data_IF_286391117274
#
_entry.id   IF_286391117274
#
_cell.length_a   1.000
_cell.length_b   1.000
_cell.length_c   1.000
_cell.angle_alpha   90.00
_cell.angle_beta   90.00
_cell.angle_gamma   90.00
#
_symmetry.space_group_name_H-M   'P 1'
#
loop_
_entity.id
_entity.type
_entity.pdbx_description
1 polymer ?
#
# COMPACT_ATOMS: atom_id res chain seq x y z
N UNK A 1 67.78 -13.85 -36.08
CA UNK A 1 66.58 -12.73 -36.73
C UNK A 1 65.18 -13.23 -36.73
N UNK A 2 64.83 -13.60 -35.92
CA UNK A 2 63.21 -13.60 -35.78
C UNK A 2 62.09 -12.25 -34.59
N UNK A 3 61.65 -11.71 -35.19
CA UNK A 3 61.38 -10.89 -34.14
C UNK A 3 59.97 -11.15 -33.25
N UNK A 4 60.08 -11.27 -32.07
CA UNK A 4 58.88 -11.67 -31.03
C UNK A 4 57.83 -10.39 -31.23
N UNK A 5 56.64 -10.42 -31.92
CA UNK A 5 56.01 -9.12 -31.97
C UNK A 5 54.52 -9.45 -30.48
N UNK A 6 54.56 -8.68 -29.96
CA UNK A 6 54.07 -8.88 -28.42
C UNK A 6 52.75 -8.11 -29.10
N UNK A 7 51.78 -9.08 -29.04
CA UNK A 7 50.52 -8.49 -28.99
C UNK A 7 50.22 -7.42 -27.94
N UNK A 8 49.97 -6.64 -27.75
CA UNK A 8 49.34 -5.50 -26.55
C UNK A 8 47.45 -5.99 -26.43
N UNK A 9 47.00 -7.03 -26.41
CA UNK A 9 45.17 -6.93 -25.74
C UNK A 9 45.44 -5.56 -25.61
N UNK A 10 44.31 -4.35 -25.99
CA UNK A 10 43.88 -2.86 -25.57
C UNK A 10 42.73 -3.98 -24.69
N UNK A 11 41.99 -3.71 -23.16
CA UNK A 11 41.60 -4.25 -22.32
C UNK A 11 40.73 -3.17 -22.56
N UNK A 12 39.96 -2.71 -23.38
CA UNK A 12 38.63 -1.37 -22.88
C UNK A 12 38.16 -1.74 -21.81
N UNK A 13 38.62 -0.56 -20.80
CA UNK A 13 37.75 -0.66 -19.61
C UNK A 13 36.53 -0.21 -20.29
N UNK A 14 35.57 -0.98 -19.96
CA UNK A 14 34.33 -0.29 -19.74
C UNK A 14 33.75 0.51 -18.87
N UNK A 15 34.04 2.07 -19.65
CA UNK A 15 33.72 3.21 -18.68
C UNK A 15 32.44 2.49 -18.15
N UNK A 16 31.76 2.40 -17.10
CA UNK A 16 30.71 2.07 -16.68
C UNK A 16 30.22 4.09 -16.24
N UNK A 17 29.26 4.51 -17.16
CA UNK A 17 28.86 5.50 -17.14
C UNK A 17 27.05 5.71 -16.46
N UNK A 18 26.64 6.29 -15.48
CA UNK A 18 25.64 5.91 -14.74
C UNK A 18 24.41 6.97 -15.84
N UNK A 19 23.45 6.15 -16.45
CA UNK A 19 22.54 7.10 -17.16
C UNK A 19 21.50 7.28 -16.90
N UNK A 20 21.16 6.27 -15.68
CA UNK A 20 19.87 6.58 -14.31
C UNK A 20 19.86 6.70 -12.95
N UNK A 21 19.61 7.20 -12.17
CA UNK A 21 19.38 6.20 -10.65
C UNK A 21 19.08 4.85 -11.00
N UNK A 22 20.08 3.99 -9.62
CA UNK A 22 19.53 2.59 -9.91
C UNK A 22 18.16 2.48 -9.69
N UNK A 23 17.88 1.24 -10.44
CA UNK A 23 16.17 0.52 -10.10
C UNK A 23 16.13 0.08 -8.78
N UNK A 24 14.92 0.14 -8.93
CA UNK A 24 14.34 -0.34 -7.19
C UNK A 24 14.40 -2.31 -6.81
N UNK A 25 15.05 -2.18 -5.80
CA UNK A 25 15.26 -3.69 -5.09
C UNK A 25 13.93 -4.50 -5.62
N UNK A 26 14.34 -5.63 -5.55
CA UNK A 26 13.69 -6.36 -5.63
C UNK A 26 13.59 -7.05 -4.23
N UNK A 27 12.48 -8.25 -4.07
CA UNK A 27 11.57 -8.86 -2.89
C UNK A 27 12.63 -8.82 -1.08
N UNK A 28 12.26 -8.08 -0.71
CA UNK A 28 12.60 -7.57 0.51
C UNK A 28 11.96 -8.58 1.37
N UNK A 29 12.59 -9.86 2.10
CA UNK A 29 12.28 -10.58 2.98
C UNK A 29 13.16 -10.53 4.48
N UNK A 30 12.30 -10.22 5.58
CA UNK A 30 12.51 -9.63 6.98
C UNK A 30 12.51 -11.10 7.41
N UNK A 31 13.67 -12.00 8.10
CA UNK A 31 13.17 -12.86 8.69
C UNK A 31 14.12 -12.49 9.84
N UNK A 32 13.76 -12.99 11.17
CA UNK A 32 14.15 -12.81 12.80
C UNK A 32 15.01 -14.17 12.55
N UNK A 33 16.32 -13.02 12.93
CA UNK A 33 17.22 -14.13 13.48
C UNK A 33 17.74 -14.41 14.74
N UNK A 34 17.49 -13.36 15.32
CA UNK A 34 17.19 -13.61 17.40
C UNK A 34 16.10 -13.15 17.71
N UNK A 35 16.28 -12.70 19.37
CA UNK A 35 15.25 -12.16 19.83
C UNK A 35 15.46 -10.50 19.53
N UNK A 36 16.82 -9.89 18.84
CA UNK A 36 17.46 -8.57 18.83
C UNK A 36 18.09 -8.77 17.67
N UNK A 37 17.98 -8.85 16.84
CA UNK A 37 18.25 -8.98 15.22
C UNK A 37 17.49 -9.84 14.04
N UNK A 38 17.20 -9.08 13.08
CA UNK A 38 16.90 -8.94 12.12
C UNK A 38 17.71 -9.40 10.45
N UNK A 39 17.42 -10.58 9.82
CA UNK A 39 17.97 -10.99 8.80
C UNK A 39 17.33 -10.26 7.87
N UNK A 40 17.55 -9.15 6.92
CA UNK A 40 16.94 -8.72 5.94
C UNK A 40 17.84 -9.10 4.40
N UNK A 41 16.98 -9.95 3.63
CA UNK A 41 17.50 -10.36 2.69
C UNK A 41 16.71 -9.36 1.61
N UNK A 42 17.59 -8.91 0.66
CA UNK A 42 17.41 -8.13 -0.64
C UNK A 42 17.97 -8.78 -1.88
N UNK A 43 16.98 -8.65 -2.77
CA UNK A 43 17.29 -9.13 -4.17
C UNK A 43 17.79 -7.73 -4.84
N UNK A 44 18.58 -7.85 -5.88
CA UNK A 44 18.52 -6.62 -6.67
C UNK A 44 17.57 -6.33 -7.67
N UNK A 45 17.72 -5.03 -8.17
CA UNK A 45 16.37 -4.59 -9.26
C UNK A 45 16.38 -5.84 -10.27
N UNK A 46 15.33 -5.96 -10.60
CA UNK A 46 14.73 -6.54 -11.69
C UNK A 46 15.32 -6.48 -12.73
N UNK A 47 15.69 -7.26 -13.82
CA UNK A 47 16.50 -7.20 -15.08
C UNK A 47 17.90 -6.31 -15.00
N UNK A 48 18.45 -5.79 -14.09
CA UNK A 48 19.97 -6.07 -13.78
C UNK A 48 20.55 -6.46 -15.16
N UNK A 49 21.22 -5.38 -16.35
CA UNK A 49 21.68 -5.90 -17.12
C UNK A 49 23.36 -6.46 -16.72
N UNK A 50 24.36 -6.80 -17.96
CA UNK A 50 25.79 -7.17 -17.63
C UNK A 50 26.70 -5.51 -16.92
N UNK A 51 25.80 -4.99 -17.92
CA UNK A 51 25.94 -3.02 -17.62
C UNK A 51 25.70 -2.64 -15.91
N UNK A 52 25.21 -3.19 -15.08
CA UNK A 52 24.72 -2.64 -14.08
C UNK A 52 22.78 -2.53 -14.03
N UNK A 53 22.73 -1.75 -12.97
CA UNK A 53 21.12 -1.14 -13.06
C UNK A 53 21.36 0.62 -13.53
N UNK A 54 20.48 0.61 -14.62
CA UNK A 54 20.89 1.93 -15.63
C UNK A 54 22.11 2.55 -15.61
N UNK A 55 22.93 1.35 -16.50
CA UNK A 55 24.43 1.81 -16.37
C UNK A 55 25.81 1.60 -15.53
N UNK A 56 25.28 1.01 -14.51
CA UNK A 56 26.46 1.46 -13.29
C UNK A 56 25.84 -0.18 -12.22
N UNK A 57 26.87 -0.85 -11.63
CA UNK A 57 26.36 -1.87 -11.41
C UNK A 57 26.16 -1.34 -9.46
N UNK A 58 25.25 -2.25 -9.15
CA UNK A 58 24.28 -1.67 -7.80
C UNK A 58 25.62 -2.17 -6.67
N UNK A 59 26.22 -1.23 -5.84
CA UNK A 59 27.29 -1.17 -4.90
C UNK A 59 26.99 -1.90 -3.40
N UNK A 60 25.70 -1.57 -3.22
CA UNK A 60 25.14 -2.02 -2.01
C UNK A 60 23.57 -1.48 -1.86
N UNK A 61 23.07 -1.84 -0.59
CA UNK A 61 21.42 -1.26 -0.64
C UNK A 61 21.63 -0.72 0.94
N UNK A 62 21.09 0.17 0.68
CA UNK A 62 20.74 0.91 2.57
C UNK A 62 19.64 0.40 3.21
N UNK A 63 19.56 0.09 3.74
CA UNK A 63 18.46 -0.71 4.63
C UNK A 63 18.23 0.44 5.92
N UNK A 64 16.77 1.27 5.82
CA UNK A 64 16.42 1.71 6.95
C UNK A 64 15.08 1.69 7.51
N UNK A 65 15.49 0.83 8.93
CA UNK A 65 14.63 0.25 9.60
C UNK A 65 13.87 1.63 10.68
N UNK A 66 12.77 1.62 10.31
CA UNK A 66 11.91 2.46 10.93
C UNK A 66 11.99 1.96 12.35
N UNK A 67 12.74 2.21 13.89
CA UNK A 67 12.85 1.69 14.80
C UNK A 67 11.57 2.49 15.41
N UNK A 68 10.47 1.55 15.72
CA UNK A 68 9.43 1.98 16.42
C UNK A 68 9.83 1.99 18.16
N UNK A 69 10.16 3.73 18.48
CA UNK A 69 10.15 3.71 20.09
C UNK A 69 8.89 4.35 20.33
N UNK A 70 8.91 3.94 21.02
CA UNK A 70 6.94 4.35 22.54
C UNK A 70 7.41 5.53 23.19
N UNK A 71 6.33 6.11 22.92
CA UNK A 71 6.11 7.62 23.99
C UNK A 71 6.41 6.58 24.97
N UNK A 72 7.41 7.59 26.05
CA UNK A 72 7.37 7.32 27.30
C UNK A 72 7.17 8.71 27.76
N UNK A 73 5.69 8.87 28.82
CA UNK A 73 5.73 9.49 29.70
C UNK A 73 5.41 9.41 31.35
N UNK A 74 6.09 10.53 32.11
CA UNK A 74 5.54 10.54 33.67
C UNK A 74 4.39 10.85 34.13
N UNK A 75 3.90 10.54 35.16
CA UNK A 75 3.12 11.33 35.60
C UNK A 75 3.80 10.97 37.33
N UNK A 76 3.64 12.26 37.74
CA UNK A 76 3.74 12.50 39.46
C UNK A 76 2.75 12.81 40.01
N UNK A 77 2.66 12.08 41.41
CA UNK A 77 1.70 13.00 42.73
C UNK A 77 2.56 12.81 43.99
N UNK A 78 2.18 14.24 44.53
CA UNK A 78 3.42 14.47 45.25
C UNK A 78 3.16 16.03 45.77
N UNK A 79 3.30 16.20 47.33
CA UNK A 79 2.74 16.81 48.75
C UNK A 79 4.05 17.24 48.89
N UNK A 80 4.40 18.56 48.80
CA UNK A 80 5.72 19.32 50.11
C UNK A 80 5.44 19.44 51.18
N UNK A 81 3.64 19.63 51.40
CA UNK A 81 3.45 19.82 52.82
C UNK A 81 3.14 18.46 54.00
N UNK A 82 3.81 17.32 53.36
CA UNK A 82 3.73 16.30 54.11
C UNK A 82 3.25 15.26 53.50
N UNK A 83 2.82 13.89 54.05
CA UNK A 83 2.46 12.51 53.69
C UNK A 83 0.60 12.76 52.97
N UNK A 84 0.16 12.15 51.97
CA UNK A 84 -0.78 12.44 51.54
C UNK A 84 -1.41 10.81 52.03
N UNK A 85 -2.57 11.00 53.19
CA UNK A 85 -3.32 9.87 53.93
C UNK A 85 -4.54 9.58 53.06
N UNK A 86 -5.12 10.39 51.78
CA UNK A 86 -6.40 9.95 51.26
C UNK A 86 -6.72 10.86 50.37
N UNK A 87 -7.41 10.38 49.08
CA UNK A 87 -8.13 10.92 48.29
C UNK A 87 -7.57 10.76 46.90
N UNK A 88 -8.49 10.80 46.04
CA UNK A 88 -8.54 10.41 44.99
C UNK A 88 -8.61 11.72 43.91
N UNK A 89 -8.62 11.27 42.37
CA UNK A 89 -8.18 11.73 41.31
C UNK A 89 -8.97 11.16 39.42
N UNK A 90 -9.49 11.56 39.01
CA UNK A 90 -9.37 11.23 37.54
C UNK A 90 -8.28 11.82 36.61
N UNK A 91 -7.78 10.38 35.70
CA UNK A 91 -6.94 10.88 34.73
C UNK A 91 -7.81 11.38 33.43
N UNK A 92 -6.97 12.46 32.55
CA UNK A 92 -7.48 12.80 31.49
C UNK A 92 -6.06 12.93 30.57
N UNK A 93 -6.03 12.41 28.84
CA UNK A 93 -5.57 12.57 28.14
C UNK A 93 -6.12 13.38 26.65
N UNK A 94 -4.64 13.97 26.30
CA UNK A 94 -5.58 14.75 24.52
C UNK A 94 -4.70 14.25 23.60
N UNK A 95 -5.20 13.17 22.87
CA UNK A 95 -4.77 12.36 21.54
C UNK A 95 -4.09 13.60 20.57
N UNK A 96 -2.67 12.93 19.63
CA UNK A 96 -2.91 13.73 18.36
C UNK A 96 -3.42 14.74 17.24
N UNK A 97 -4.61 13.89 17.90
CA UNK A 97 -6.27 14.60 16.63
C UNK A 97 -7.04 15.36 17.87
N UNK A 98 -6.52 15.74 18.73
CA UNK A 98 -6.65 17.03 19.59
C UNK A 98 -7.98 16.32 20.60
N UNK A 99 -8.40 15.10 20.44
CA UNK A 99 -9.55 14.78 21.26
C UNK A 99 -9.09 14.35 22.46
N UNK A 100 -9.58 14.78 23.92
CA UNK A 100 -9.85 14.81 24.84
C UNK A 100 -10.72 13.70 25.63
N UNK A 101 -10.28 12.72 26.36
CA UNK A 101 -11.07 11.79 26.92
C UNK A 101 -10.30 11.74 28.64
N UNK A 102 -11.56 11.89 29.66
CA UNK A 102 -11.17 11.75 30.68
C UNK A 102 -11.62 10.43 31.62
N UNK A 103 -11.09 9.58 32.44
CA UNK A 103 -11.04 8.25 33.18
C UNK A 103 -12.81 8.47 33.71
N UNK A 104 -13.95 7.76 33.74
CA UNK A 104 -14.70 7.94 34.36
C UNK A 104 -14.80 7.56 35.82
N UNK A 105 -13.80 6.64 36.46
CA UNK A 105 -13.78 6.20 37.84
C UNK A 105 -12.92 7.07 38.26
N UNK A 106 -12.86 7.80 39.79
CA UNK A 106 -11.52 7.86 40.69
C UNK A 106 -11.00 6.98 40.85
N UNK A 107 -9.47 7.02 40.83
CA UNK A 107 -8.74 6.19 41.28
C UNK A 107 -7.90 7.05 42.60
N UNK A 108 -7.36 5.77 43.59
CA UNK A 108 -7.20 6.44 45.16
C UNK A 108 -5.48 7.02 44.76
N UNK A 109 -5.14 8.02 45.42
CA UNK A 109 -3.76 8.53 45.32
C UNK A 109 -3.10 7.81 45.12
N UNK A 110 -2.88 7.01 45.67
CA UNK A 110 -1.58 5.23 45.84
C UNK A 110 -1.97 4.35 45.26
N UNK A 111 -2.48 4.70 44.30
CA UNK A 111 -3.15 3.50 43.38
C UNK A 111 -1.78 2.67 42.59
N UNK A 112 -2.37 0.85 42.51
CA UNK A 112 -1.33 0.37 42.09
C UNK A 112 -0.85 0.20 40.76
N UNK A 113 0.33 0.39 39.87
CA UNK A 113 0.21 0.41 38.27
C UNK A 113 -0.93 -0.12 37.81
N UNK A 114 -1.45 -1.21 37.70
CA UNK A 114 -2.12 -1.91 37.02
C UNK A 114 -3.49 -1.23 37.35
N UNK A 115 -4.04 -0.70 38.40
CA UNK A 115 -5.10 0.05 38.24
C UNK A 115 -5.17 1.70 37.80
N UNK A 116 -3.71 1.87 37.84
CA UNK A 116 -3.68 3.26 36.94
C UNK A 116 -3.49 2.70 35.56
N UNK A 117 -3.12 1.54 34.67
CA UNK A 117 -2.98 1.38 33.42
C UNK A 117 -4.64 1.40 32.93
N UNK A 118 -5.28 0.24 33.95
CA UNK A 118 -6.42 0.52 33.29
C UNK A 118 -7.75 1.72 33.54
N UNK A 119 -7.59 3.02 34.41
CA UNK A 119 -8.10 3.93 34.11
C UNK A 119 -7.44 4.41 32.70
N UNK A 120 -5.82 4.58 32.31
CA UNK A 120 -6.10 4.90 30.97
C UNK A 120 -6.52 4.36 29.58
N UNK A 121 -6.12 2.68 30.05
CA UNK A 121 -6.67 2.14 28.86
C UNK A 121 -8.10 1.90 29.27
N UNK A 122 -8.96 2.57 29.78
CA UNK A 122 -10.69 2.81 29.52
C UNK A 122 -10.97 4.21 29.03
N UNK A 123 -9.80 4.83 28.27
CA UNK A 123 -10.31 6.64 28.03
C UNK A 123 -10.36 5.81 26.32
N UNK A 124 -11.45 5.84 25.68
CA UNK A 124 -11.60 5.66 23.99
C UNK A 124 -10.74 6.31 22.79
N UNK A 125 -9.70 7.70 23.75
CA UNK A 125 -8.89 8.16 22.29
C UNK A 125 -7.31 7.29 22.42
N UNK A 126 -7.32 6.14 23.23
CA UNK A 126 -5.84 5.64 24.25
C UNK A 126 -5.97 4.11 23.67
N UNK A 127 -5.28 3.32 22.81
CA UNK A 127 -4.97 2.13 22.03
C UNK A 127 -4.30 1.10 23.05
N UNK A 128 -3.33 1.66 23.95
CA UNK A 128 -2.81 0.69 24.99
C UNK A 128 -1.76 1.22 25.30
N UNK A 129 -1.63 1.57 27.19
CA UNK A 129 -0.62 1.72 27.70
C UNK A 129 -0.09 0.44 28.34
N UNK A 130 1.23 0.80 29.02
CA UNK A 130 2.08 -0.15 29.54
C UNK A 130 2.32 1.26 30.69
N UNK A 131 2.28 0.33 32.21
CA UNK A 131 2.69 1.51 33.59
C UNK A 131 3.02 1.00 34.34
N UNK A 132 4.03 1.82 34.68
CA UNK A 132 5.62 0.86 36.42
C UNK A 132 5.07 2.12 37.22
N UNK A 133 5.12 1.76 38.38
CA UNK A 133 5.18 2.66 39.58
C UNK A 133 7.02 2.58 40.13
N UNK A 134 7.17 4.18 40.72
CA UNK A 134 8.41 4.03 41.82
C UNK A 134 7.97 3.37 43.00
N UNK A 135 9.12 3.21 43.81
CA UNK A 135 8.57 3.33 45.13
C UNK A 135 8.25 4.45 45.57
N UNK A 136 7.65 4.24 46.81
CA UNK A 136 7.06 5.80 47.84
C UNK A 136 8.22 6.94 48.06
N UNK A 137 8.49 7.94 47.62
CA UNK A 137 9.21 9.19 48.11
C UNK A 137 10.57 9.33 46.93
N UNK A 138 9.98 8.54 46.03
CA UNK A 138 10.91 8.93 44.67
C UNK A 138 10.56 10.66 44.23
N UNK A 139 9.30 11.22 44.70
CA UNK A 139 9.28 12.67 44.79
C UNK A 139 8.54 12.55 45.86
N UNK A 140 8.51 14.13 46.36
CA UNK A 140 7.97 14.47 47.56
C UNK A 140 6.62 13.99 48.39
N UNK A 141 6.62 13.19 49.09
CA UNK A 141 5.49 12.41 49.64
C UNK A 141 4.41 11.34 49.04
N UNK A 142 5.37 11.08 47.93
CA UNK A 142 4.43 10.54 46.77
C UNK A 142 5.23 9.46 45.15
N UNK A 143 4.66 9.34 44.48
CA UNK A 143 5.03 8.42 43.74
C UNK A 143 5.08 9.05 41.74
N UNK A 144 5.85 8.10 41.40
CA UNK A 144 6.34 8.34 39.88
C UNK A 144 5.35 7.18 38.86
N UNK A 145 4.60 7.25 37.85
CA UNK A 145 4.17 6.34 37.43
C UNK A 145 4.76 6.75 35.96
N UNK A 146 5.57 5.93 35.66
CA UNK A 146 6.12 5.65 34.20
C UNK A 146 4.95 4.71 33.14
N UNK A 147 4.50 5.41 32.37
CA UNK A 147 3.36 5.39 31.17
C UNK A 147 4.20 5.18 29.60
N UNK A 148 4.21 3.69 29.60
CA UNK A 148 4.72 3.81 28.06
C UNK A 148 3.29 3.00 27.10
N UNK A 149 3.57 4.41 26.36
CA UNK A 149 2.48 4.52 25.02
C UNK A 149 2.70 3.06 24.12
N UNK A 150 1.99 1.80 24.39
CA UNK A 150 2.27 0.58 23.33
C UNK A 150 1.35 0.29 22.51
N UNK A 151 0.21 1.12 22.88
CA UNK A 151 -0.87 0.93 21.21
C UNK A 151 -0.10 0.79 19.87
N UNK A 152 -1.21 0.00 19.60
CA UNK A 152 -0.18 0.17 17.85
C UNK A 152 -1.29 1.12 16.73
N UNK A 153 -2.06 2.03 17.07
CA UNK A 153 -2.73 2.95 16.32
C UNK A 153 -2.63 3.88 16.69
N UNK A 154 -3.33 4.55 17.94
CA UNK A 154 -3.79 5.86 18.49
C UNK A 154 -2.71 6.49 19.34
N UNK A 155 -1.64 5.25 19.91
CA UNK A 155 -0.91 5.87 20.93
C UNK A 155 1.04 5.37 20.05
N UNK A 156 0.57 5.56 18.72
CA UNK A 156 2.13 4.33 17.99
C UNK A 156 2.59 5.97 17.49
N UNK A 157 3.95 6.44 18.00
CA UNK A 157 4.36 7.54 17.81
C UNK A 157 4.48 8.37 19.25
N UNK A 158 4.91 9.66 18.70
CA UNK A 158 5.02 11.28 20.20
C UNK A 158 3.74 11.26 20.04
N UNK A 159 3.92 11.04 21.45
CA UNK A 159 2.50 11.85 22.15
C UNK A 159 2.75 13.32 22.00
N UNK A 160 1.72 14.05 21.69
CA UNK A 160 2.27 16.01 22.25
C UNK A 160 1.62 16.41 23.29
N UNK A 161 0.88 15.58 23.71
CA UNK A 161 -0.13 16.25 25.32
C UNK A 161 0.40 15.33 26.60
N UNK A 162 0.36 15.72 27.56
CA UNK A 162 0.90 15.17 28.73
C UNK A 162 -0.71 14.32 29.15
N UNK A 163 -0.66 13.37 29.83
CA UNK A 163 -1.46 12.64 30.69
C UNK A 163 -1.49 13.81 32.24
N UNK A 164 -3.10 13.81 32.69
CA UNK A 164 -3.12 14.91 33.26
C UNK A 164 -4.23 14.32 34.06
N UNK A 165 -3.78 15.22 35.58
CA UNK A 165 -4.83 14.22 36.58
C UNK A 165 -5.18 16.02 37.58
N UNK A 166 -7.03 15.24 38.02
CA UNK A 166 -7.65 16.40 38.62
C UNK A 166 -8.71 15.60 39.60
N UNK A 167 -8.41 16.08 40.62
CA UNK A 167 -9.07 15.88 41.99
C UNK A 167 -10.57 16.30 41.93
N UNK A 168 -10.74 17.20 41.03
CA UNK A 168 -12.11 18.32 41.34
C UNK A 168 -13.80 17.75 41.64
N UNK A 169 -14.01 16.16 40.70
CA UNK A 169 -15.13 15.32 40.76
C UNK A 169 -14.36 14.12 42.02
N UNK A 170 -13.83 13.87 42.79
CA UNK A 170 -13.29 13.01 43.10
C UNK A 170 -13.19 13.52 44.76
N UNK A 171 -13.08 12.35 45.61
CA UNK A 171 -12.39 12.50 46.81
C UNK A 171 -11.68 13.61 47.13
N UNK A 172 -11.64 14.63 48.23
CA UNK A 172 -11.13 15.31 48.11
C UNK A 172 -9.27 14.97 49.05
N UNK A 173 -8.24 15.56 48.81
CA UNK A 173 -7.01 14.92 48.99
C UNK A 173 -6.67 15.36 50.70
N UNK A 174 -6.39 14.42 51.67
CA UNK A 174 -6.01 14.46 52.99
C UNK A 174 -4.57 14.42 53.25
N UNK A 175 -4.58 15.28 54.43
CA UNK A 175 -4.97 16.09 55.20
C UNK A 175 -5.12 17.25 53.97
N UNK A 176 -6.45 18.25 54.10
CA UNK A 176 -7.26 19.08 53.38
C UNK A 176 -6.45 20.63 53.64
N UNK A 177 -5.35 20.31 54.14
CA UNK A 177 -4.21 21.48 54.56
C UNK A 177 -3.00 21.45 53.62
N UNK A 178 -3.06 19.96 52.92
CA UNK A 178 -2.01 19.74 52.24
C UNK A 178 -1.80 20.06 50.86
N UNK A 179 -0.84 20.72 49.78
CA UNK A 179 -1.01 20.80 48.68
C UNK A 179 -0.41 19.44 47.92
N UNK A 180 -1.48 18.75 47.31
CA UNK A 180 -1.18 17.41 46.27
C UNK A 180 -0.97 17.99 44.73
N UNK A 181 -0.06 17.93 43.95
CA UNK A 181 0.46 18.27 42.76
C UNK A 181 0.43 16.87 41.67
N UNK A 182 -0.46 16.83 40.97
CA UNK A 182 -0.74 16.32 39.71
C UNK A 182 -0.15 16.52 38.61
N UNK A 183 1.02 16.25 38.32
CA UNK A 183 1.95 16.43 36.95
C UNK A 183 2.53 15.52 36.07
N UNK A 184 1.97 15.53 34.75
CA UNK A 184 2.98 14.89 33.52
C UNK A 184 3.92 15.43 32.95
N UNK A 185 5.07 14.94 32.65
CA UNK A 185 5.98 15.15 32.14
C UNK A 185 6.81 13.94 30.82
N UNK A 186 7.00 14.38 29.97
CA UNK A 186 7.66 13.80 28.56
C UNK A 186 8.62 13.47 29.56
N UNK A 187 9.38 11.77 29.05
CA UNK A 187 10.49 10.97 29.66
C UNK A 187 11.36 10.87 27.65
N UNK A 188 10.38 10.32 26.59
CA UNK A 188 11.21 9.79 25.59
C UNK A 188 9.64 9.94 24.40
N UNK A 189 10.27 11.31 23.37
CA UNK A 189 9.03 11.15 22.05
C UNK A 189 9.24 10.12 21.48
N UNK A 190 8.10 9.62 21.17
CA UNK A 190 7.87 8.32 20.57
C UNK A 190 7.99 8.51 19.04
N UNK A 191 8.74 7.47 18.39
CA UNK A 191 9.14 7.20 17.06
C UNK A 191 7.79 6.66 16.26
N UNK A 192 6.98 6.85 15.38
CA UNK A 192 5.91 6.02 14.61
C UNK A 192 6.27 5.25 14.31
N UNK A 193 5.78 3.97 14.64
CA UNK A 193 6.10 2.44 14.21
C UNK A 193 5.06 2.29 12.51
N UNK A 194 6.03 1.00 11.50
CA UNK A 194 4.47 0.95 10.79
C UNK A 194 3.52 0.33 11.53
N UNK A 195 2.44 1.06 10.72
CA UNK A 195 1.22 -0.15 10.86
C UNK A 195 0.25 -0.40 9.52
N UNK A 196 0.08 -1.62 9.13
CA UNK A 196 0.06 -2.00 8.41
C UNK A 196 -1.67 -1.21 7.63
N UNK A 197 -1.78 -1.12 6.38
CA UNK A 197 -2.80 -0.81 5.65
C UNK A 197 -3.85 -1.49 5.57
N UNK A 198 -4.86 -1.64 6.29
CA UNK A 198 -6.23 -2.68 6.36
C UNK A 198 -7.29 -2.26 5.48
N UNK A 199 -7.90 -3.01 5.02
CA UNK A 199 -9.32 -3.54 3.83
C UNK A 199 -9.75 -3.58 4.38
N UNK A 200 -11.41 -3.48 5.09
CA UNK A 200 -12.41 -4.37 5.40
C UNK A 200 -12.96 -4.53 4.44
N UNK A 201 -13.40 -5.24 3.55
CA UNK A 201 -14.41 -6.28 2.83
C UNK A 201 -15.98 -6.32 4.01
N UNK A 202 -17.08 -5.53 3.43
CA UNK A 202 -18.63 -6.37 4.32
C UNK A 202 -18.99 -6.79 3.38
N UNK A 203 -20.14 -8.12 3.65
CA UNK A 203 -21.51 -8.15 3.20
C UNK A 203 -21.86 -8.05 3.61
N UNK A 204 -23.20 -7.70 3.88
CA UNK A 204 -24.79 -7.58 4.84
C UNK A 204 -26.27 -7.86 3.83
N UNK A 205 -26.90 -8.44 4.81
CA UNK A 205 -27.98 -8.55 4.18
C UNK A 205 -28.71 -7.52 5.35
N UNK A 206 -30.16 -7.02 4.58
CA UNK A 206 -30.56 -5.58 5.85
C UNK A 206 -32.19 -6.30 5.99
N UNK A 207 -32.41 -7.66 5.49
CA UNK A 207 -33.76 -7.78 6.01
C UNK A 207 -33.77 -8.90 7.42
N UNK A 208 -32.80 -9.50 7.54
CA UNK A 208 -31.94 -10.51 8.55
C UNK A 208 -32.72 -11.54 8.23
N UNK A 209 -33.35 -12.09 6.94
CA UNK A 209 -33.96 -13.37 6.93
C UNK A 209 -33.32 -14.31 6.35
N UNK A 210 -32.01 -14.26 5.22
CA UNK A 210 -31.41 -15.08 4.59
C UNK A 210 -29.96 -14.86 4.78
N UNK A 211 -29.20 -16.01 4.54
CA UNK A 211 -27.49 -15.47 4.34
C UNK A 211 -27.59 -14.87 3.21
N UNK A 212 -25.96 -14.59 3.20
CA UNK A 212 -25.50 -13.89 1.71
C UNK A 212 -25.29 -14.76 1.10
N UNK A 213 -24.56 -14.97 -0.01
CA UNK A 213 -24.19 -16.13 -1.30
C UNK A 213 -23.74 -15.22 -2.16
N UNK A 214 -23.55 -16.20 -3.40
CA UNK A 214 -23.27 -15.63 -4.75
C UNK A 214 -21.76 -15.52 -5.05
N UNK A 215 -21.23 -14.18 -5.47
CA UNK A 215 -19.79 -14.29 -5.93
C UNK A 215 -19.78 -12.22 -5.68
N UNK A 216 -18.31 -12.27 -5.56
CA UNK A 216 -17.97 -11.11 -5.66
C UNK A 216 -16.70 -11.09 -6.36
N UNK A 217 -16.22 -9.76 -7.76
CA UNK A 217 -15.73 -9.59 -7.92
C UNK A 217 -14.32 -8.53 -7.42
N UNK A 218 -13.08 -9.31 -7.53
CA UNK A 218 -12.22 -8.52 -7.00
C UNK A 218 -10.94 -8.33 -7.94
N UNK A 219 -10.74 -6.85 -7.61
CA UNK A 219 -9.78 -6.26 -8.74
C UNK A 219 -8.42 -4.97 -7.87
N UNK A 220 -7.19 -5.22 -8.32
CA UNK A 220 -6.34 -4.26 -7.82
C UNK A 220 -5.40 -3.93 -9.12
N UNK A 221 -5.26 -2.41 -9.14
CA UNK A 221 -4.99 -1.99 -10.07
C UNK A 221 -5.23 -2.13 -11.55
N UNK A 222 -4.15 -1.80 -12.82
CA UNK A 222 -4.68 -2.43 -14.19
C UNK A 222 -3.48 -2.90 -14.79
N UNK A 223 -2.19 -3.17 -14.16
CA UNK A 223 -1.40 -4.13 -14.60
C UNK A 223 -1.88 -5.44 -14.86
N UNK A 224 -1.38 -5.76 -15.99
CA UNK A 224 -1.61 -7.18 -16.54
C UNK A 224 -0.56 -8.32 -16.24
N UNK A 225 -0.64 -9.42 -16.96
CA UNK A 225 0.58 -10.21 -16.90
C UNK A 225 1.36 -9.48 -18.96
N UNK A 226 2.74 -9.79 -18.66
CA UNK A 226 3.14 -8.89 -19.96
C UNK A 226 3.22 -10.44 -21.11
N UNK A 227 1.92 -10.64 -21.87
CA UNK A 227 1.62 -11.97 -22.19
C UNK A 227 0.82 -11.87 -23.56
N UNK A 228 0.37 -10.61 -24.05
CA UNK A 228 -0.44 -10.26 -24.73
C UNK A 228 0.22 -9.96 -25.95
N UNK A 229 0.46 -10.48 -27.10
CA UNK A 229 1.30 -10.50 -28.41
C UNK A 229 0.95 -9.42 -29.31
N UNK A 230 1.61 -8.22 -29.67
CA UNK A 230 1.11 -7.43 -30.58
C UNK A 230 0.74 -7.77 -32.20
N UNK A 231 1.26 -8.94 -32.92
CA UNK A 231 1.32 -9.45 -33.61
C UNK A 231 2.47 -8.26 -34.45
N UNK A 232 3.27 -7.66 -34.02
CA UNK A 232 4.71 -7.34 -34.56
C UNK A 232 5.63 -7.45 -34.41
N UNK A 233 6.32 -7.76 -35.05
CA UNK A 233 7.76 -8.11 -34.79
C UNK A 233 8.67 -7.05 -34.97
N UNK A 234 9.73 -6.83 -34.20
CA UNK A 234 10.91 -5.79 -34.01
C UNK A 234 12.11 -6.28 -33.70
N UNK A 235 13.57 -5.50 -33.83
CA UNK A 235 14.97 -5.83 -33.98
C UNK A 235 15.44 -4.68 -33.31
N UNK A 236 16.33 -5.30 -32.51
CA UNK A 236 17.17 -3.77 -31.65
C UNK A 236 18.57 -4.66 -32.03
N UNK A 237 19.28 -3.91 -31.78
CA UNK A 237 21.19 -4.25 -31.76
C UNK A 237 21.40 -4.36 -30.53
N UNK A 238 22.15 -5.36 -30.24
CA UNK A 238 22.97 -5.72 -28.58
C UNK A 238 23.22 -3.83 -28.24
N UNK A 239 23.13 -3.87 -27.11
CA UNK A 239 23.64 -2.54 -26.27
C UNK A 239 22.72 -1.24 -27.15
N UNK A 240 21.74 -1.43 -27.82
CA UNK A 240 20.72 -0.28 -28.39
C UNK A 240 19.51 0.13 -27.59
N UNK A 241 19.26 1.11 -26.80
CA UNK A 241 18.20 2.00 -26.69
C UNK A 241 16.77 1.92 -27.42
N UNK A 242 17.49 1.29 -29.05
CA UNK A 242 16.56 2.19 -29.55
C UNK A 242 16.34 0.88 -30.45
N UNK A 243 15.25 0.54 -30.78
CA UNK A 243 14.57 -0.53 -31.74
C UNK A 243 14.10 -0.17 -32.65
N UNK A 244 13.86 -1.10 -33.77
CA UNK A 244 13.38 -1.24 -35.36
C UNK A 244 12.52 -1.48 -35.55
N UNK A 245 11.71 -1.08 -36.31
CA UNK A 245 10.82 -2.10 -36.86
C UNK A 245 10.20 -1.63 -38.54
N UNK A 246 9.68 -1.75 -39.34
CA UNK A 246 8.90 -1.39 -40.15
C UNK A 246 7.49 -0.74 -40.10
N UNK A 247 7.47 -0.08 -41.11
CA UNK A 247 6.09 0.91 -41.39
C UNK A 247 4.77 -0.13 -41.04
N UNK A 248 4.98 -1.20 -41.26
CA UNK A 248 3.76 -2.34 -41.43
C UNK A 248 3.78 -2.90 -39.80
N UNK A 249 4.91 -2.86 -39.33
CA UNK A 249 4.78 -3.04 -37.96
C UNK A 249 4.81 -2.31 -36.41
N UNK A 250 4.19 -0.84 -37.04
CA UNK A 250 4.78 0.18 -36.95
C UNK A 250 3.79 0.30 -34.93
N UNK A 251 4.52 0.02 -33.84
CA UNK A 251 4.24 0.55 -32.97
C UNK A 251 3.25 1.47 -32.19
N UNK A 252 3.37 2.66 -33.13
CA UNK A 252 2.84 4.01 -32.90
C UNK A 252 1.06 4.05 -32.49
N UNK A 253 0.67 2.81 -33.41
CA UNK A 253 -0.49 3.04 -33.72
C UNK A 253 -1.25 1.56 -32.08
N UNK A 254 -0.28 1.30 -31.75
CA UNK A 254 -0.73 0.37 -30.64
C UNK A 254 -0.13 0.45 -29.30
N UNK A 255 1.29 1.22 -29.26
CA UNK A 255 1.43 1.98 -27.89
C UNK A 255 1.54 3.14 -27.54
N UNK A 256 1.19 3.69 -26.42
CA UNK A 256 2.20 4.79 -26.34
C UNK A 256 3.17 5.21 -25.53
N UNK A 257 3.26 6.51 -25.02
CA UNK A 257 4.42 6.86 -24.25
C UNK A 257 4.61 5.95 -22.77
N UNK A 258 5.43 5.65 -21.80
CA UNK A 258 5.39 4.86 -20.59
C UNK A 258 5.05 3.74 -20.41
N UNK A 259 4.26 3.18 -22.12
CA UNK A 259 3.60 1.88 -21.96
C UNK A 259 4.92 0.50 -21.75
N UNK A 260 4.39 -0.32 -21.32
CA UNK A 260 5.30 -1.54 -20.83
C UNK A 260 5.29 -2.64 -21.73
N UNK A 261 6.67 -3.00 -22.75
CA UNK A 261 6.62 -4.11 -23.53
C UNK A 261 7.55 -4.85 -22.97
N UNK A 262 7.70 -6.39 -23.77
CA UNK A 262 8.58 -6.94 -23.81
C UNK A 262 9.63 -7.55 -24.91
N UNK A 263 10.73 -7.57 -24.85
CA UNK A 263 11.01 -7.87 -26.21
C UNK A 263 11.93 -9.12 -26.06
N UNK A 264 11.89 -10.13 -26.76
CA UNK A 264 12.76 -11.79 -26.13
C UNK A 264 12.79 -11.72 -25.26
N UNK A 265 11.86 -11.57 -24.08
CA UNK A 265 12.20 -11.87 -22.57
C UNK A 265 12.55 -10.66 -21.73
N UNK A 266 12.74 -9.73 -22.26
CA UNK A 266 13.29 -8.50 -21.52
C UNK A 266 12.47 -7.57 -21.29
N UNK A 267 12.04 -6.75 -20.25
CA UNK A 267 10.87 -5.70 -19.80
C UNK A 267 11.77 -4.39 -20.25
N UNK A 268 11.11 -3.81 -21.21
CA UNK A 268 10.79 -1.94 -21.24
C UNK A 268 10.06 -1.41 -21.16
N UNK A 269 10.31 -0.32 -20.77
CA UNK A 269 8.84 1.03 -21.29
C UNK A 269 9.62 1.67 -22.61
N UNK A 270 8.36 2.04 -22.99
CA UNK A 270 8.51 3.47 -24.24
C UNK A 270 8.91 4.56 -23.70
N UNK A 271 10.13 5.02 -24.50
CA UNK A 271 10.52 6.11 -23.48
C UNK A 271 9.90 7.05 -23.32
N UNK A 272 9.71 8.35 -22.62
CA UNK A 272 9.05 9.37 -22.18
C UNK A 272 8.95 10.23 -23.30
N UNK A 273 9.74 10.67 -23.81
CA UNK A 273 10.52 11.89 -24.51
C UNK A 273 11.41 11.40 -25.75
N UNK A 274 12.22 10.78 -25.79
CA UNK A 274 12.77 10.13 -26.95
C UNK A 274 11.77 9.98 -28.46
N UNK A 275 12.24 10.01 -29.71
CA UNK A 275 11.57 10.62 -30.88
C UNK A 275 11.39 8.88 -31.04
N UNK A 276 9.33 8.73 -31.24
CA UNK A 276 8.91 7.31 -31.42
C UNK A 276 8.20 7.10 -32.87
N UNK A 277 8.79 6.87 -33.93
CA UNK A 277 8.21 6.84 -35.30
C UNK A 277 7.94 5.11 -35.43
N UNK A 278 7.01 5.15 -36.56
CA UNK A 278 6.78 3.84 -37.04
C UNK A 278 8.17 2.73 -37.26
N UNK A 279 8.94 3.56 -37.51
CA UNK A 279 10.08 2.38 -37.43
C UNK A 279 11.37 2.77 -36.87
N UNK A 280 11.31 3.17 -35.83
CA UNK A 280 11.87 3.53 -34.81
C UNK A 280 11.30 3.21 -32.94
N UNK A 281 11.40 2.77 -32.46
CA UNK A 281 10.88 2.56 -31.07
C UNK A 281 11.61 2.79 -29.77
N UNK A 282 11.62 3.62 -28.78
CA UNK A 282 12.80 4.24 -28.59
C UNK A 282 12.14 3.40 -26.68
N UNK A 283 13.22 2.78 -26.36
CA UNK A 283 13.02 1.81 -24.85
C UNK A 283 14.20 2.72 -24.30
N UNK A 284 13.12 2.68 -22.61
CA UNK A 284 13.81 3.22 -21.59
C UNK A 284 15.31 3.15 -21.48
N UNK A 285 15.88 1.57 -21.47
CA UNK A 285 17.04 0.82 -21.31
C UNK A 285 17.73 0.18 -22.29
N UNK A 286 18.68 0.06 -22.26
CA UNK A 286 19.49 -0.80 -23.81
C UNK A 286 19.46 -2.42 -23.76
N UNK A 287 18.77 -2.76 -24.77
CA UNK A 287 18.30 -4.31 -24.97
C UNK A 287 20.06 -5.26 -24.70
N UNK A 288 20.14 -6.18 -23.98
CA UNK A 288 21.52 -7.10 -23.12
C UNK A 288 22.20 -7.60 -25.05
N UNK A 289 21.37 -8.41 -25.38
CA UNK A 289 21.54 -9.68 -26.08
C UNK A 289 21.31 -9.09 -27.44
N UNK A 290 20.87 -7.89 -28.29
CA UNK A 290 19.89 -7.63 -29.12
C UNK A 290 18.76 -8.75 -29.20
N UNK A 291 18.02 -8.37 -30.24
CA UNK A 291 17.00 -9.51 -30.95
C UNK A 291 16.44 -9.33 -32.23
N UNK A 292 16.55 -10.10 -32.67
CA UNK A 292 16.01 -9.86 -34.34
C UNK A 292 14.92 -10.61 -35.25
N UNK A 293 14.16 -9.47 -35.31
CA UNK A 293 12.57 -9.85 -35.74
C UNK A 293 11.63 -10.42 -34.72
N UNK A 294 12.09 -10.30 -33.44
CA UNK A 294 11.19 -11.10 -32.57
C UNK A 294 9.83 -10.17 -32.42
N UNK A 295 8.92 -11.01 -31.75
CA UNK A 295 7.41 -10.77 -31.30
C UNK A 295 7.53 -9.76 -29.92
N UNK A 296 6.84 -8.67 -30.38
CA UNK A 296 6.70 -7.92 -28.93
C UNK A 296 4.80 -8.06 -27.96
N UNK A 297 5.12 -8.34 -26.98
CA UNK A 297 4.37 -8.56 -26.08
C UNK A 297 4.34 -7.37 -25.05
N UNK A 298 2.64 -7.26 -24.37
CA UNK A 298 2.86 -6.07 -23.60
C UNK A 298 1.84 -6.58 -22.81
N UNK A 299 0.80 -5.94 -21.50
CA UNK A 299 -0.03 -6.46 -20.57
C UNK A 299 -1.37 -6.89 -21.39
N UNK A 300 -1.88 -7.80 -20.89
CA UNK A 300 -2.93 -8.66 -20.98
C UNK A 300 -4.13 -7.79 -20.96
N UNK A 301 -4.08 -7.02 -20.13
CA UNK A 301 -5.09 -5.59 -19.62
C UNK A 301 -4.97 -4.48 -20.36
N UNK A 302 -4.29 -4.65 -21.22
CA UNK A 302 -4.39 -3.74 -22.35
C UNK A 302 -4.95 -4.02 -23.67
N UNK A 303 -6.25 -3.32 -23.86
CA UNK A 303 -7.14 -3.31 -25.00
C UNK A 303 -6.83 -2.77 -26.58
N UNK A 304 -6.09 -1.37 -26.08
CA UNK A 304 -5.58 -0.80 -27.72
C UNK A 304 -5.42 0.86 -27.21
N UNK A 305 -5.11 0.73 -28.26
CA UNK A 305 -4.97 2.82 -28.24
C UNK A 305 -6.15 3.40 -28.44
N UNK A 306 -6.70 4.53 -28.05
CA UNK A 306 -7.69 5.55 -28.25
C UNK A 306 -7.80 7.18 -28.11
N UNK A 307 -8.15 7.53 -28.94
CA UNK A 307 -8.45 8.97 -28.53
C UNK A 307 -9.28 9.79 -27.88
N UNK A 308 -9.18 10.92 -27.36
CA UNK A 308 -9.71 11.27 -26.54
C UNK A 308 -10.22 12.70 -26.49
N UNK A 309 -10.60 13.27 -26.34
CA UNK A 309 -11.13 14.85 -26.20
C UNK A 309 -11.28 15.62 -24.66
N UNK A 310 -10.19 16.66 -24.59
CA UNK A 310 -10.69 17.51 -23.25
C UNK A 310 -12.69 17.68 -23.32
N UNK A 311 -13.27 17.83 -22.05
CA UNK A 311 -14.38 17.44 -21.83
C UNK A 311 -15.44 16.74 -22.57
N UNK A 312 -14.55 15.81 -22.72
CA UNK A 312 -15.95 14.67 -23.90
C UNK A 312 -15.70 13.19 -22.80
N UNK A 313 -17.18 12.68 -22.84
CA UNK A 313 -16.82 11.22 -21.78
C UNK A 313 -17.40 10.18 -23.11
N UNK A 314 -17.30 10.78 -24.51
CA UNK A 314 -16.98 10.16 -25.99
C UNK A 314 -15.57 9.63 -26.00
N UNK A 315 -14.84 8.35 -26.34
CA UNK A 315 -13.72 7.92 -26.62
C UNK A 315 -13.56 7.10 -28.18
N UNK A 316 -13.05 7.75 -29.16
CA UNK A 316 -12.78 6.84 -30.15
C UNK A 316 -11.77 5.93 -30.35
N UNK A 317 -12.84 4.64 -31.05
CA UNK A 317 -11.57 3.91 -31.15
C UNK A 317 -11.33 3.50 -32.98
N UNK A 318 -9.96 3.35 -33.29
CA UNK A 318 -9.34 3.04 -34.61
C UNK A 318 -9.97 1.36 -34.49
N UNK A 319 -10.31 0.28 -33.45
CA UNK A 319 -10.53 -0.91 -33.90
C UNK A 319 -11.65 -1.20 -32.90
N UNK A 320 -12.57 -2.06 -33.53
CA UNK A 320 -13.94 -2.91 -32.61
C UNK A 320 -12.76 -3.57 -31.35
N UNK A 321 -13.55 -2.96 -30.42
CA UNK A 321 -13.34 -3.41 -28.89
C UNK A 321 -14.08 -3.83 -27.75
N UNK A 322 -15.57 -4.30 -28.74
CA UNK A 322 -16.88 -4.93 -28.08
C UNK A 322 -16.24 -6.22 -27.78
N UNK A 323 -15.67 -7.09 -28.39
CA UNK A 323 -15.23 -8.71 -28.03
C UNK A 323 -14.40 -8.58 -26.88
N UNK A 324 -13.89 -6.98 -26.36
CA UNK A 324 -12.91 -7.14 -25.26
C UNK A 324 -13.76 -6.67 -24.03
N UNK A 325 -14.08 -5.21 -24.66
CA UNK A 325 -14.80 -4.50 -23.43
C UNK A 325 -16.62 -4.40 -22.89
N UNK A 326 -17.54 -4.22 -21.89
CA UNK A 326 -18.45 -4.22 -21.70
C UNK A 326 -19.28 -3.16 -21.20
N UNK A 327 -20.05 -3.09 -20.60
CA UNK A 327 -21.34 -1.80 -20.12
C UNK A 327 -20.53 -2.01 -18.33
N UNK A 328 -20.13 -1.37 -17.73
CA UNK A 328 -19.30 -1.55 -16.38
C UNK A 328 -18.46 -1.67 -16.32
N UNK A 329 -17.60 -2.13 -17.24
CA UNK A 329 -16.08 -2.16 -17.09
C UNK A 329 -15.57 -1.20 -16.42
N UNK A 330 -14.48 -1.30 -15.58
CA UNK A 330 -13.60 -0.40 -15.41
C UNK A 330 -12.44 -0.35 -16.23
N UNK A 331 -11.86 0.89 -16.71
CA UNK A 331 -11.40 1.12 -17.42
C UNK A 331 -10.16 1.98 -17.39
N UNK A 332 -9.09 2.56 -17.23
CA UNK A 332 -8.01 3.05 -17.59
C UNK A 332 -7.42 3.75 -18.68
N UNK A 333 -7.43 5.10 -18.87
CA UNK A 333 -6.57 6.14 -19.49
C UNK A 333 -5.31 6.87 -18.93
N UNK A 334 -4.51 6.76 -19.31
CA UNK A 334 -3.23 7.25 -18.77
C UNK A 334 -3.14 7.62 -17.31
N UNK A 335 -3.24 8.34 -16.59
CA UNK A 335 -3.48 8.41 -14.93
C UNK A 335 -4.94 8.38 -14.43
N UNK A 336 -6.03 8.63 -15.65
CA UNK A 336 -7.28 8.63 -15.20
C UNK A 336 -7.69 7.07 -15.23
N UNK A 337 -9.24 6.86 -14.04
CA UNK A 337 -9.97 6.01 -14.17
C UNK A 337 -11.14 6.13 -14.49
N UNK A 338 -11.59 5.18 -15.06
CA UNK A 338 -13.65 5.34 -15.43
C UNK A 338 -14.05 3.69 -15.34
N UNK A 339 -15.95 4.04 -15.65
CA UNK A 339 -16.36 3.07 -16.13
C UNK A 339 -17.19 3.03 -17.37
N UNK A 340 -17.15 1.92 -18.18
CA UNK A 340 -17.57 2.09 -19.39
C UNK A 340 -19.66 2.29 -19.39
N UNK A 341 -19.95 3.29 -19.90
CA UNK A 341 -21.23 3.25 -20.16
C UNK A 341 -22.12 2.68 -21.52
N UNK A 342 -21.29 2.81 -22.01
CA UNK A 342 -21.81 2.35 -24.07
C UNK A 342 -20.77 1.61 -24.42
N UNK A 343 -20.49 1.31 -25.44
CA UNK A 343 -19.21 0.35 -26.37
C UNK A 343 -20.18 -0.06 -28.01
N UNK A 344 -19.31 0.59 -29.16
CA UNK A 344 -19.49 0.21 -30.10
C UNK A 344 -18.32 -0.12 -30.46
N UNK A 345 -18.27 -0.57 -31.87
CA UNK A 345 -17.25 -1.07 -33.21
C UNK A 345 -16.54 0.45 -33.09
N UNK A 346 -16.79 1.71 -33.23
CA UNK A 346 -15.44 2.84 -32.99
C UNK A 346 -15.44 3.94 -32.23
N UNK A 347 -16.47 3.46 -30.51
CA UNK A 347 -16.39 4.59 -29.63
C UNK A 347 -16.73 3.75 -28.36
N UNK A 348 -16.19 4.19 -27.29
CA UNK A 348 -16.60 4.23 -26.10
C UNK A 348 -16.54 5.29 -25.23
N UNK A 349 -18.00 5.07 -24.52
CA UNK A 349 -18.68 6.28 -23.40
C UNK A 349 -18.35 5.96 -21.87
N UNK A 350 -17.76 7.14 -21.35
CA UNK A 350 -17.26 6.72 -19.92
C UNK A 350 -18.43 7.30 -19.22
N UNK A 351 -17.79 7.27 -18.02
CA UNK A 351 -19.17 7.96 -16.63
C UNK A 351 -18.58 9.16 -16.17
N UNK A 352 -17.18 9.50 -16.70
CA UNK A 352 -17.06 11.15 -16.68
C UNK A 352 -16.18 11.32 -17.59
N UNK A 353 -16.40 12.93 -18.22
CA UNK A 353 -15.52 13.49 -19.26
C UNK A 353 -14.18 13.44 -18.78
N UNK A 354 -13.59 13.59 -19.94
CA UNK A 354 -11.90 13.25 -20.12
C UNK A 354 -11.48 14.57 -19.37
N UNK A 355 -10.40 14.61 -18.46
CA UNK A 355 -10.50 16.06 -17.74
C UNK A 355 -8.76 16.74 -17.98
N UNK A 356 -8.08 15.80 -19.37
CA UNK A 356 -6.69 15.96 -19.40
C UNK A 356 -6.75 16.74 -21.06
N UNK A 357 -5.70 17.62 -21.73
CA UNK A 357 -5.68 17.68 -22.77
C UNK A 357 -5.80 16.47 -23.88
N UNK A 358 -6.85 17.21 -25.04
CA UNK A 358 -7.06 16.17 -25.79
C UNK A 358 -5.93 15.66 -26.68
N UNK A 359 -5.97 13.98 -27.05
CA UNK A 359 -4.87 13.31 -26.92
C UNK A 359 -5.32 12.30 -28.14
N UNK A 360 -4.52 11.77 -29.48
CA UNK A 360 -5.10 10.72 -30.10
C UNK A 360 -4.20 9.16 -29.45
N UNK A 361 -3.23 9.27 -28.69
CA UNK A 361 -2.41 8.25 -28.11
C UNK A 361 -2.47 8.46 -26.58
N UNK A 362 -3.67 7.50 -26.35
CA UNK A 362 -3.91 7.19 -24.92
C UNK A 362 -4.11 5.97 -25.04
N UNK A 363 -3.30 4.79 -23.87
CA UNK A 363 -3.66 3.42 -24.35
C UNK A 363 -4.99 3.48 -22.94
N UNK A 364 -5.75 2.72 -23.86
CA UNK A 364 -6.80 2.23 -23.12
C UNK A 364 -6.70 0.64 -22.31
N UNK A 365 -6.66 0.48 -21.03
CA UNK A 365 -6.66 -0.74 -20.24
C UNK A 365 -8.05 -1.22 -19.53
N UNK A 366 -8.21 -2.21 -19.32
CA UNK A 366 -8.99 -2.61 -18.91
C UNK A 366 -8.98 -3.66 -17.50
N UNK A 367 -9.39 -3.25 -16.20
CA UNK A 367 -8.83 -3.93 -15.21
C UNK A 367 -9.40 -5.07 -14.71
N UNK A 368 -7.82 -6.17 -14.64
CA UNK A 368 -7.85 -7.75 -14.20
C UNK A 368 -8.86 -7.76 -13.15
N UNK A 369 -9.55 -8.82 -13.23
CA UNK A 369 -10.42 -9.57 -11.79
C UNK A 369 -10.39 -10.94 -11.85
N UNK A 370 -10.85 -10.64 -10.70
CA UNK A 370 -10.74 -12.16 -9.98
C UNK A 370 -12.20 -13.09 -8.96
N UNK A 371 -12.93 -13.48 -9.67
CA UNK A 371 -14.26 -13.90 -8.74
C UNK A 371 -14.35 -14.77 -7.80
N UNK A 372 -14.85 -14.42 -6.48
CA UNK A 372 -14.84 -15.15 -5.77
C UNK A 372 -16.30 -15.35 -4.65
N UNK A 373 -16.26 -16.84 -4.09
CA UNK A 373 -17.63 -16.81 -3.57
C UNK A 373 -18.00 -15.86 -2.50
N UNK A 374 -19.12 -15.11 -2.40
CA UNK A 374 -19.75 -13.96 -1.21
C UNK A 374 -19.80 -14.41 0.51
N UNK A 375 -19.52 -15.76 0.35
CA UNK A 375 -19.50 -16.31 1.43
C UNK A 375 -17.50 -17.22 2.04
N UNK A 376 -16.92 -16.51 0.78
CA UNK A 376 -15.38 -17.71 0.64
C UNK A 376 -14.56 -17.55 1.72
N UNK A 377 -13.97 -18.83 2.54
CA UNK A 377 -12.85 -18.52 3.41
C UNK A 377 -11.91 -17.51 3.40
N UNK A 378 -11.46 -17.67 4.09
CA UNK A 378 -9.81 -16.34 4.22
C UNK A 378 -9.07 -16.70 3.23
N UNK A 379 -8.85 -18.10 3.19
CA UNK A 379 -7.31 -18.77 2.42
C UNK A 379 -8.10 -18.45 0.92
N UNK A 380 -9.22 -18.83 0.79
CA UNK A 380 -9.96 -19.06 -0.57
C UNK A 380 -9.71 -17.43 -0.91
N UNK A 381 -10.12 -16.77 -0.37
CA UNK A 381 -10.23 -14.93 -1.03
C UNK A 381 -8.79 -14.44 -0.83
N UNK A 382 -7.76 -15.07 0.08
CA UNK A 382 -5.92 -14.43 -0.16
C UNK A 382 -5.14 -15.32 -1.72
N UNK A 383 -5.95 -16.12 -1.54
CA UNK A 383 -5.34 -17.23 -3.08
C UNK A 383 -5.85 -16.27 -4.25
N UNK A 384 -7.08 -16.17 -4.22
CA UNK A 384 -7.77 -15.34 -5.33
C UNK A 384 -6.96 -13.94 -5.65
N UNK A 385 -6.68 -13.24 -4.41
CA UNK A 385 -6.59 -12.19 -5.08
C UNK A 385 -4.66 -12.12 -4.84
N UNK A 386 -3.84 -13.08 -4.59
CA UNK A 386 -2.74 -13.23 -5.23
C UNK A 386 -2.58 -13.78 -6.51
N UNK A 387 -3.24 -14.15 -7.19
CA UNK A 387 -3.83 -14.29 -8.59
C UNK A 387 -3.73 -13.49 -9.52
N UNK A 388 -3.95 -11.90 -8.79
CA UNK A 388 -3.86 -10.73 -9.54
C UNK A 388 -2.50 -10.26 -9.86
N UNK A 389 -2.64 -10.26 -11.35
CA UNK A 389 -1.07 -9.39 -11.42
C UNK A 389 -0.98 -8.27 -10.46
N UNK A 390 0.45 -8.05 -10.17
CA UNK A 390 0.81 -6.70 -9.30
C UNK A 390 0.68 -6.82 -7.80
N UNK A 391 -0.22 -8.24 -7.19
CA UNK A 391 0.16 -8.30 -6.18
C UNK A 391 1.27 -9.53 -5.93
N UNK A 392 1.58 -9.33 -4.31
CA UNK A 392 2.49 -10.47 -4.40
C UNK A 392 2.30 -11.09 -3.11
N UNK A 393 2.27 -10.85 -1.88
CA UNK A 393 1.46 -11.76 -0.63
C UNK A 393 0.15 -10.73 0.05
N UNK A 394 -0.90 -11.42 0.37
CA UNK A 394 -1.79 -10.73 1.39
C UNK A 394 -2.01 -11.90 2.48
N UNK A 395 -2.50 -10.82 3.14
CA UNK A 395 -3.00 -11.88 4.68
C UNK A 395 -4.49 -11.10 4.68
N UNK A 396 -5.00 -12.47 5.10
CA UNK A 396 -6.61 -12.43 4.96
C UNK A 396 -7.51 -12.99 6.17
N UNK A 397 -7.74 -12.10 7.25
CA UNK A 397 -8.64 -12.83 8.42
C UNK A 397 -10.43 -12.78 7.83
N UNK A 398 -10.92 -13.37 8.15
CA UNK A 398 -13.02 -13.25 7.89
C UNK A 398 -13.32 -13.70 9.37
N UNK A 399 -14.05 -12.85 9.75
CA UNK A 399 -14.98 -12.75 10.83
C UNK A 399 -16.64 -12.94 10.24
N UNK A 400 -17.28 -13.88 10.51
CA UNK A 400 -19.01 -13.87 10.73
C UNK A 400 -19.54 -15.35 10.29
N UNK A 401 -20.47 -16.09 10.52
CA UNK A 401 -21.56 -14.61 9.55
C UNK A 401 -22.01 -13.87 11.20
N UNK A 402 -21.92 -12.55 10.66
CA UNK A 402 -22.38 -11.19 11.72
C UNK A 402 -23.51 -11.21 12.01
N UNK A 403 -24.48 -9.94 12.65
CA UNK A 403 -25.57 -10.59 13.03
C UNK A 403 -26.22 -9.44 11.91
N UNK A 404 -25.51 -8.94 11.09
CA UNK A 404 -26.40 -8.48 9.37
C UNK A 404 -26.08 -10.01 8.44
N UNK A 405 -25.97 -11.09 9.12
CA UNK A 405 -25.99 -12.28 8.21
C UNK A 405 -25.56 -12.43 7.04
N UNK A 406 -23.74 -11.59 6.93
CA UNK A 406 -22.70 -11.21 6.24
C UNK A 406 -21.86 -11.84 6.63
N UNK A 407 -20.01 -11.33 6.24
CA UNK A 407 -19.16 -11.50 6.58
C UNK A 407 -18.76 -10.24 6.59
N UNK A 408 -17.59 -10.54 7.53
CA UNK A 408 -16.29 -9.23 7.40
C UNK A 408 -14.85 -9.60 7.08
N UNK A 409 -13.97 -9.07 6.30
CA UNK A 409 -13.01 -9.83 5.62
C UNK A 409 -11.80 -8.49 6.00
N UNK A 410 -10.74 -8.84 6.79
CA UNK A 410 -9.58 -7.55 6.80
C UNK A 410 -8.74 -8.41 6.19
N UNK A 411 -8.35 -7.73 5.19
CA UNK A 411 -7.23 -7.78 3.95
C UNK A 411 -6.01 -7.06 3.94
N UNK A 412 -5.02 -7.14 4.36
CA UNK A 412 -3.63 -6.72 4.42
C UNK A 412 -3.03 -7.08 3.41
N UNK A 413 -2.42 -6.22 2.57
CA UNK A 413 -1.57 -6.34 1.78
C UNK A 413 -0.23 -6.68 2.23
N UNK A 414 0.85 -7.45 2.46
CA UNK A 414 2.36 -7.73 2.95
C UNK A 414 3.28 -7.05 2.07
N UNK A 415 2.58 -7.15 0.52
CA UNK A 415 3.38 -6.86 -0.86
C UNK A 415 2.56 -6.70 -1.87
N UNK A 416 3.40 -5.74 -2.73
CA UNK A 416 2.49 -5.18 -4.25
C UNK A 416 3.55 -4.89 -5.12
N UNK A 417 2.83 -5.84 -6.29
CA UNK A 417 4.06 -5.70 -7.56
C UNK A 417 3.88 -3.71 -7.82
N UNK A 418 5.10 -3.98 -9.07
CA UNK A 418 4.98 -2.56 -9.28
C UNK A 418 3.28 -1.87 -9.52
N UNK A 419 3.00 -0.89 -9.02
CA UNK A 419 1.62 -0.33 -9.57
C UNK A 419 1.75 0.51 -9.67
N UNK A 420 0.64 1.26 -10.70
CA UNK A 420 -0.06 2.81 -10.64
C UNK A 420 -0.91 3.27 -10.53
N UNK A 421 -1.00 3.26 -8.82
CA UNK A 421 -2.06 3.53 -8.04
C UNK A 421 -2.07 4.96 -7.40
N UNK A 422 -3.02 6.27 -7.45
CA UNK A 422 -2.79 7.26 -6.69
C UNK A 422 -3.34 7.03 -5.70
N UNK A 423 -4.36 6.05 -5.02
CA UNK A 423 -4.48 6.27 -3.97
C UNK A 423 -4.58 4.21 -3.24
N UNK A 424 -3.50 3.52 -3.53
CA UNK A 424 -3.32 2.36 -3.08
C UNK A 424 -3.80 1.81 -1.56
N UNK A 425 -4.04 0.73 -1.56
CA UNK A 425 -3.73 -0.54 -2.82
C UNK A 425 -4.76 0.21 -3.42
N UNK A 426 -5.10 -0.34 -4.89
CA UNK A 426 -6.56 0.43 -5.94
C UNK A 426 -7.65 -0.54 -6.06
N UNK A 427 -7.68 -1.28 -4.46
CA UNK A 427 -8.76 -2.59 -4.72
C UNK A 427 -10.10 -1.96 -4.96
N UNK A 428 -10.97 -3.08 -6.04
CA UNK A 428 -12.19 -2.65 -6.10
C UNK A 428 -12.58 -3.52 -5.96
N UNK A 429 -14.09 -3.69 -5.93
CA UNK A 429 -15.32 -4.65 -5.76
C UNK A 429 -16.42 -4.60 -6.47
N UNK A 430 -16.58 -5.41 -7.09
CA UNK A 430 -18.27 -5.73 -7.51
C UNK A 430 -18.55 -7.06 -7.71
N UNK A 431 -19.78 -6.44 -6.46
CA UNK A 431 -20.83 -7.61 -6.11
C UNK A 431 -21.98 -8.29 -7.00
N UNK A 432 -22.01 -9.43 -6.73
CA UNK A 432 -22.47 -9.98 -7.78
C UNK A 432 -23.90 -11.18 -6.73
N UNK A 433 -24.27 -10.91 -5.81
CA UNK A 433 -24.86 -11.01 -4.65
C UNK A 433 -26.32 -12.43 -4.95
N UNK A 434 -26.13 -12.89 -4.24
CA UNK A 434 -27.10 -13.99 -4.56
C UNK A 434 -28.07 -14.47 -2.65
N UNK A 435 -29.12 -14.59 -2.46
CA UNK A 435 -29.13 -15.69 -1.47
C UNK A 435 -28.65 -16.76 -0.75
N UNK A 436 -28.77 -17.43 0.16
CA UNK A 436 -27.84 -18.49 0.60
C UNK A 436 -28.54 -20.01 -0.59
N UNK A 437 -29.75 -19.59 -0.99
CA UNK A 437 -30.63 -20.15 -1.88
C UNK A 437 -30.23 -19.98 -3.19
N UNK A 438 -29.61 -19.23 -3.97
CA UNK A 438 -28.59 -18.87 -5.05
C UNK A 438 -29.88 -17.95 -5.73
N UNK A 439 -30.79 -17.40 -5.67
CA UNK A 439 -32.00 -16.55 -5.72
C UNK A 439 -31.67 -14.96 -5.47
N UNK A 440 -31.67 -14.37 -6.67
CA UNK A 440 -31.49 -12.43 -6.91
C UNK A 440 -31.24 -11.84 -5.59
N UNK A 441 -30.24 -11.51 -4.91
CA UNK A 441 -30.36 -10.95 -3.82
C UNK A 441 -30.40 -9.16 -3.59
N UNK A 442 -31.66 -8.63 -3.97
CA UNK A 442 -31.96 -7.12 -3.63
C UNK A 442 -31.65 -5.85 -2.76
N UNK A 443 -31.05 -6.92 -1.41
CA UNK A 443 -31.62 -6.82 0.14
C UNK A 443 -30.23 -7.21 0.28
N UNK A 444 -29.20 -7.47 -0.27
CA UNK A 444 -27.82 -7.82 0.31
C UNK A 444 -26.70 -6.58 -0.35
N UNK A 445 -25.84 -6.66 0.52
CA UNK A 445 -24.78 -5.30 -0.33
C UNK A 445 -23.66 -5.64 0.66
N UNK A 446 -22.81 -5.15 -0.52
CA UNK A 446 -21.53 -5.36 -0.29
C UNK A 446 -20.28 -4.13 -0.74
N UNK A 447 -19.66 -3.70 0.64
CA UNK A 447 -18.61 -2.69 0.44
C UNK A 447 -17.24 -2.96 1.04
N UNK A 448 -16.38 -1.58 0.56
CA UNK A 448 -15.21 -2.18 0.67
C UNK A 448 -14.35 -0.71 1.37
N UNK A 449 -13.95 -0.90 2.61
CA UNK A 449 -13.50 0.58 3.16
C UNK A 449 -11.76 0.41 3.21
N UNK A 450 -11.59 1.44 3.63
CA UNK A 450 -9.93 2.02 4.09
C UNK A 450 -10.14 1.88 5.60
N UNK A 451 -9.61 1.27 6.35
CA UNK A 451 -9.56 1.17 7.67
C UNK A 451 -8.77 2.26 8.74
N UNK A 452 -7.72 2.49 8.44
CA UNK A 452 -6.41 2.45 8.59
C UNK A 452 -5.62 3.62 7.25
N UNK A 453 -5.82 4.37 7.66
CA UNK A 453 -5.43 5.57 6.27
C UNK A 453 -3.71 5.62 6.45
N UNK A 454 -3.35 5.18 7.08
CA UNK A 454 -1.56 5.48 7.66
C UNK A 454 -0.89 4.42 6.22
N UNK A 455 0.03 5.03 5.94
CA UNK A 455 1.11 4.65 4.78
C UNK A 455 1.71 3.18 5.20
N UNK A 456 1.59 2.10 4.45
CA UNK A 456 2.28 1.07 4.81
C UNK A 456 2.05 -0.32 4.09
N UNK A 457 2.50 -0.08 2.60
CA UNK A 457 2.25 -1.66 2.03
C UNK A 457 3.66 -1.75 1.71
N UNK A 458 4.43 -3.06 2.48
CA UNK A 458 5.73 -3.72 1.65
C UNK A 458 5.72 -3.17 0.10
N UNK A 459 6.60 -2.54 -0.29
CA UNK A 459 6.39 -3.01 -2.32
C UNK A 459 7.22 -4.12 -1.97
N UNK A 460 6.38 -4.97 -3.10
CA UNK A 460 6.89 -5.98 -3.59
C UNK A 460 7.05 -5.52 -5.03
N UNK A 461 8.46 -5.78 -5.23
CA UNK A 461 9.10 -5.48 -6.91
C UNK A 461 9.40 -6.78 -7.26
N UNK A 462 8.62 -7.77 -7.05
CA UNK A 462 8.60 -8.72 -7.81
C UNK A 462 7.99 -8.93 -9.24
N UNK A 463 8.19 -8.57 -10.56
CA UNK A 463 7.74 -9.46 -11.81
C UNK A 463 8.95 -9.03 -12.92
#
# INVERSE_FOLDING_TARGET
MSLLGLLLMQTHASVFYPEDVPGTPTNVLVLPASSSTLLVQVLPPSGIKPLGSNGDPVLGYKIDVATYVPDVQTFSIQSADGPITGGSYQLSFTNGAGVTATSTSCIPWNTTPDVFAMALNSLPNLDGVIVTRSTFGAVPQGYVYTITFAGAVLANGAQPNLVTGSAAACTAFQPSNHRVALAGAHNTTGTRGFVPEVWQLTTSESTLTTGVGGTIDVSIGFEGFLTKNLGTTISVDAGSSTARTTAANSLIGVLARNDVLVINGERFRIHATAPFTDTVVPLDSKHIHGANNVAVYTYDTTVGRVAVVLGSASVTTASDYTASLGVGDAVQLGSSQFSVLAITATTVTLDANWPWPSSTHVTLMKRKKTTVRADADAGELAAALQLLPGVGSVQVSRVGPTLQMGFQWFITFTSLGPMACPLAPCLRLTPHLTTEYGTACATCAATITRQNPSPGVLPNYGS
#
